data_IF_916580690880
#
_entry.id   IF_916580690880
#
_cell.length_a   1.000
_cell.length_b   1.000
_cell.length_c   1.000
_cell.angle_alpha   90.00
_cell.angle_beta   90.00
_cell.angle_gamma   90.00
#
_symmetry.space_group_name_H-M   'P 1'
#
loop_
_entity.id
_entity.type
_entity.pdbx_description
1 polymer ?
#
# COMPACT_ATOMS: atom_id res chain seq x y z
N UNK A 1 3.37 -6.80 -20.01
CA UNK A 1 4.80 -6.17 -19.18
C UNK A 1 4.88 -6.70 -17.98
N UNK A 2 5.57 -7.40 -17.65
CA UNK A 2 5.97 -8.15 -16.27
C UNK A 2 6.07 -7.39 -14.80
N UNK A 3 4.71 -7.45 -14.39
CA UNK A 3 4.40 -6.17 -13.66
C UNK A 3 5.43 -7.31 -11.73
N UNK A 4 6.75 -6.70 -12.15
CA UNK A 4 7.98 -7.08 -10.77
C UNK A 4 7.58 -6.31 -9.54
N UNK A 5 6.68 -7.04 -8.65
CA UNK A 5 6.66 -6.55 -7.34
C UNK A 5 7.60 -6.94 -6.30
N UNK A 6 8.19 -5.55 -5.59
CA UNK A 6 9.60 -5.64 -4.89
C UNK A 6 8.56 -6.83 -3.67
N UNK A 7 9.56 -7.22 -2.64
CA UNK A 7 8.81 -7.79 -1.08
C UNK A 7 9.70 -7.47 -0.34
N UNK A 8 9.37 -6.95 0.65
CA UNK A 8 9.80 -6.75 2.24
C UNK A 8 9.29 -7.59 3.08
N UNK A 9 10.65 -7.81 4.08
CA UNK A 9 9.58 -8.47 5.50
C UNK A 9 9.48 -7.86 6.41
N UNK A 10 8.65 -7.78 7.12
CA UNK A 10 7.98 -7.00 8.12
C UNK A 10 8.24 -8.07 9.26
N UNK A 11 9.41 -8.19 9.80
CA UNK A 11 10.03 -9.03 10.71
C UNK A 11 9.38 -8.64 12.46
N UNK A 12 8.50 -7.36 12.54
CA UNK A 12 8.21 -6.90 13.89
C UNK A 12 6.53 -6.99 13.71
N UNK A 13 6.15 -7.49 12.52
CA UNK A 13 4.73 -7.72 13.10
C UNK A 13 4.97 -9.50 13.52
N UNK A 14 3.67 -9.48 14.53
CA UNK A 14 3.07 -11.11 14.17
C UNK A 14 1.97 -11.67 14.57
N UNK A 15 2.07 -12.91 13.50
CA UNK A 15 3.23 -13.30 12.55
C UNK A 15 4.36 -12.04 11.83
N UNK A 16 5.33 -12.53 11.14
CA UNK A 16 5.91 -11.68 10.69
C UNK A 16 5.72 -11.14 8.88
N UNK A 17 5.15 -10.41 8.81
CA UNK A 17 4.54 -10.21 7.79
C UNK A 17 4.99 -9.58 6.37
N UNK A 18 4.51 -9.55 4.87
CA UNK A 18 5.49 -9.40 4.18
C UNK A 18 4.34 -8.06 3.34
N UNK A 19 5.23 -7.24 3.05
CA UNK A 19 5.16 -6.33 1.97
C UNK A 19 5.43 -6.61 0.65
N UNK A 20 4.16 -6.59 -0.51
CA UNK A 20 4.84 -6.74 -2.06
C UNK A 20 3.94 -5.31 -2.12
N UNK A 21 5.13 -4.36 -3.10
CA UNK A 21 5.20 -3.31 -3.61
C UNK A 21 5.35 -3.05 -5.04
N UNK A 22 4.78 -2.07 -5.43
CA UNK A 22 5.29 -1.60 -6.88
C UNK A 22 5.21 -0.11 -6.69
N UNK A 23 5.91 0.34 -8.20
CA UNK A 23 6.53 1.86 -8.05
C UNK A 23 5.20 1.87 -9.36
N UNK A 24 4.31 2.15 -10.00
CA UNK A 24 3.85 2.21 -11.82
C UNK A 24 3.48 3.65 -12.07
N UNK A 25 3.72 3.50 -13.46
CA UNK A 25 3.62 5.34 -14.53
C UNK A 25 2.29 5.13 -14.85
N UNK A 26 1.28 6.20 -14.40
CA UNK A 26 -0.07 6.23 -15.34
C UNK A 26 -1.07 5.32 -15.62
N UNK A 27 -0.88 3.95 -14.48
CA UNK A 27 -1.78 2.80 -14.61
C UNK A 27 -3.17 3.10 -13.21
N UNK A 28 -4.23 2.87 -14.29
CA UNK A 28 -5.14 3.14 -13.30
C UNK A 28 -5.89 2.60 -12.41
N UNK A 29 -6.42 2.59 -11.37
CA UNK A 29 -7.26 2.31 -10.40
C UNK A 29 -7.54 0.90 -10.41
N UNK A 30 -8.63 1.23 -11.59
CA UNK A 30 -8.96 -0.72 -11.87
C UNK A 30 -8.09 -1.21 -12.11
N UNK A 31 -7.20 -1.30 -12.78
CA UNK A 31 -5.49 -1.93 -13.26
C UNK A 31 -4.96 -2.02 -12.08
N UNK A 32 -4.98 -1.32 -11.53
CA UNK A 32 -4.24 -1.41 -9.80
C UNK A 32 -4.70 -2.67 -9.14
N UNK A 33 -6.19 -2.63 -9.34
CA UNK A 33 -7.21 -3.67 -8.45
C UNK A 33 -6.52 -5.07 -8.81
N UNK A 34 -6.52 -4.96 -10.31
CA UNK A 34 -6.57 -6.13 -10.97
C UNK A 34 -5.32 -6.77 -10.69
N UNK A 35 -4.00 -5.87 -10.53
CA UNK A 35 -2.69 -6.66 -10.16
C UNK A 35 -2.51 -7.05 -8.25
N UNK A 36 -3.46 -5.71 -7.96
CA UNK A 36 -3.41 -6.50 -6.22
C UNK A 36 -4.13 -7.62 -5.82
N UNK A 37 -5.71 -8.05 -6.39
CA UNK A 37 -6.01 -9.15 -6.58
C UNK A 37 -5.27 -10.42 -6.51
N UNK A 38 -4.01 -10.28 -7.78
CA UNK A 38 -3.34 -11.44 -8.13
C UNK A 38 -2.37 -12.19 -7.41
N UNK A 39 -2.07 -10.86 -6.39
CA UNK A 39 -0.62 -10.40 -5.33
C UNK A 39 -1.08 -10.81 -4.04
N UNK A 40 -2.32 -10.76 -3.91
CA UNK A 40 -3.20 -10.90 -2.48
C UNK A 40 -3.88 -12.39 -2.38
N UNK A 41 -3.17 -13.13 -1.31
CA UNK A 41 -3.75 -14.28 -1.59
C UNK A 41 -4.51 -14.38 -0.05
N UNK A 42 -5.44 -15.54 0.07
CA UNK A 42 -5.71 -15.79 1.46
C UNK A 42 -5.43 -16.56 1.96
N UNK A 43 -4.33 -17.04 1.22
CA UNK A 43 -2.88 -18.59 1.78
C UNK A 43 -1.94 -17.61 2.39
N UNK A 44 -1.75 -16.53 2.34
CA UNK A 44 -0.76 -15.99 2.87
C UNK A 44 -1.45 -14.39 3.39
N UNK A 45 -1.81 -14.32 4.54
CA UNK A 45 -2.43 -13.63 5.05
C UNK A 45 -1.70 -12.49 6.25
N UNK A 46 -0.83 -12.68 5.95
CA UNK A 46 0.54 -11.56 6.57
C UNK A 46 0.97 -10.88 5.46
N UNK A 47 0.40 -10.86 4.43
CA UNK A 47 0.83 -10.16 3.13
C UNK A 47 0.11 -9.06 2.86
N UNK A 48 0.59 -8.13 2.66
CA UNK A 48 -0.29 -6.38 2.13
C UNK A 48 0.32 -6.24 0.85
N UNK A 49 -0.31 -5.91 -0.13
CA UNK A 49 -0.05 -5.44 -1.41
C UNK A 49 0.16 -4.17 -1.40
N UNK A 50 0.91 -3.12 -1.99
CA UNK A 50 0.75 -2.06 -1.76
C UNK A 50 1.10 -1.40 -3.58
N UNK A 51 0.12 -0.53 -4.51
CA UNK A 51 0.37 0.14 -5.58
C UNK A 51 0.53 1.40 -5.57
N UNK A 52 1.43 2.02 -5.79
CA UNK A 52 1.34 3.39 -6.02
C UNK A 52 1.82 3.22 -7.54
N UNK A 53 0.68 4.31 -8.28
CA UNK A 53 0.74 5.04 -9.77
C UNK A 53 0.66 6.45 -9.47
N UNK A 54 2.02 6.77 -10.35
CA UNK A 54 2.15 8.01 -10.50
C UNK A 54 1.88 8.58 -11.99
N UNK A 55 0.96 9.99 -11.78
CA UNK A 55 0.63 10.48 -13.00
C UNK A 55 1.57 11.93 -12.96
N UNK A 56 2.06 12.07 -13.76
CA UNK A 56 2.46 13.73 -14.43
C UNK A 56 1.40 14.54 -14.53
N UNK A 57 1.38 15.56 -14.15
CA UNK A 57 0.40 16.89 -14.56
C UNK A 57 1.21 17.84 -14.79
N UNK A 58 0.61 18.89 -15.24
CA UNK A 58 1.03 20.06 -15.20
C UNK A 58 0.47 20.74 -13.75
N UNK A 59 1.83 20.72 -13.04
CA UNK A 59 1.92 21.36 -11.25
C UNK A 59 2.65 20.22 -10.50
N UNK A 60 2.87 18.90 -11.22
CA UNK A 60 3.52 18.32 -10.12
C UNK A 60 3.19 17.33 -10.44
N UNK A 61 3.73 15.61 -9.91
CA UNK A 61 3.53 14.49 -9.66
C UNK A 61 2.54 14.45 -8.50
N UNK A 62 1.28 13.11 -9.20
CA UNK A 62 0.23 12.66 -8.33
C UNK A 62 0.59 11.04 -8.01
N UNK A 63 0.42 11.36 -6.98
CA UNK A 63 0.45 9.65 -7.08
C UNK A 63 -0.90 9.27 -5.91
N UNK A 64 -1.42 8.00 -6.83
CA UNK A 64 -2.35 6.98 -6.75
C UNK A 64 -1.58 5.63 -5.62
N UNK A 65 -2.07 5.49 -4.73
CA UNK A 65 -1.98 4.30 -3.63
C UNK A 65 -3.17 3.75 -3.73
N UNK A 66 -3.02 2.42 -3.76
CA UNK A 66 -4.12 1.40 -3.78
C UNK A 66 -3.34 0.32 -2.73
N UNK A 67 -3.64 0.16 -1.33
CA UNK A 67 -3.68 -1.32 -0.68
C UNK A 67 -4.65 -1.88 -0.46
N UNK A 68 -4.36 -3.43 -0.65
CA UNK A 68 -5.18 -4.36 -0.60
C UNK A 68 -4.34 -5.61 0.50
N UNK A 69 -5.17 -6.08 1.40
CA UNK A 69 -5.04 -7.29 2.58
C UNK A 69 -5.71 -8.83 2.35
N UNK A 70 -5.45 -9.43 2.63
CA UNK A 70 -6.00 -10.78 2.97
C UNK A 70 -7.49 -10.39 3.85
N UNK A 71 -8.29 -11.17 4.41
CA UNK A 71 -9.54 -10.80 5.02
C UNK A 71 -9.04 -11.36 6.20
N UNK A 72 -8.30 -11.56 6.80
CA UNK A 72 -7.72 -12.08 8.22
C UNK A 72 -6.63 -11.12 8.44
N UNK A 73 -6.23 -9.92 7.83
CA UNK A 73 -5.06 -9.28 7.80
C UNK A 73 -4.84 -8.46 9.74
N UNK A 74 -4.07 -8.57 10.10
CA UNK A 74 -4.16 -8.23 11.47
C UNK A 74 -4.22 -6.79 11.55
N UNK A 75 -4.22 -5.86 10.58
CA UNK A 75 -4.45 -4.35 10.80
C UNK A 75 -5.39 -3.80 9.78
N UNK A 76 -6.03 -2.43 10.06
CA UNK A 76 -7.32 -1.91 9.59
C UNK A 76 -6.62 -0.81 8.54
N UNK A 77 -6.95 -1.44 7.64
CA UNK A 77 -6.02 -1.48 6.19
C UNK A 77 -6.46 0.29 5.72
N UNK A 78 -7.88 0.37 5.80
CA UNK A 78 -8.19 2.07 5.79
C UNK A 78 -7.67 2.84 6.75
N UNK A 79 -7.50 2.59 7.99
CA UNK A 79 -6.47 3.44 9.13
C UNK A 79 -4.98 3.21 9.18
N UNK A 80 -4.97 2.09 8.68
CA UNK A 80 -3.10 2.23 7.82
C UNK A 80 -2.65 3.37 6.73
N UNK A 81 -3.39 3.39 5.70
CA UNK A 81 -3.51 4.01 4.46
C UNK A 81 -3.39 5.80 5.11
N UNK A 82 -4.63 6.33 5.75
CA UNK A 82 -5.08 7.53 6.73
C UNK A 82 -3.37 7.91 7.40
N UNK A 83 -3.17 6.92 8.13
CA UNK A 83 -1.87 7.16 8.83
C UNK A 83 -0.92 7.35 7.85
N UNK A 84 -0.47 6.79 7.05
CA UNK A 84 0.65 6.55 6.42
C UNK A 84 0.76 8.01 5.59
N UNK A 85 -0.57 8.64 4.93
CA UNK A 85 -0.47 9.47 4.24
C UNK A 85 -0.66 11.07 4.64
N UNK A 86 -1.13 10.89 5.64
CA UNK A 86 -0.97 12.31 6.88
C UNK A 86 0.51 13.41 6.70
N UNK A 87 1.34 12.66 7.28
CA UNK A 87 2.74 13.28 7.07
C UNK A 87 3.12 13.66 5.57
N UNK A 88 2.46 13.49 4.22
CA UNK A 88 2.45 13.89 3.20
C UNK A 88 1.67 14.34 2.54
N UNK A 89 0.60 15.01 3.40
CA UNK A 89 -0.31 16.12 3.02
C UNK A 89 -1.51 15.06 2.00
N UNK A 90 -1.53 13.89 1.93
CA UNK A 90 -2.31 13.00 1.53
C UNK A 90 -3.44 12.87 2.20
N UNK A 91 -4.21 12.35 1.18
CA UNK A 91 -6.00 11.89 1.54
C UNK A 91 -6.08 10.71 1.30
N UNK A 92 -6.63 9.40 1.96
CA UNK A 92 -7.31 8.35 1.46
C UNK A 92 -8.50 7.61 2.55
N UNK A 93 -8.82 6.68 1.82
CA UNK A 93 -10.18 6.31 2.49
C UNK A 93 -9.94 4.60 2.45
N UNK A 94 -11.02 3.94 2.57
CA UNK A 94 -11.61 2.38 2.47
C UNK A 94 -12.60 1.81 2.73
N UNK A 95 -12.20 0.44 2.55
CA UNK A 95 -13.20 -0.60 3.31
C UNK A 95 -13.02 -1.99 3.78
N UNK A 96 -12.88 -2.39 4.72
CA UNK A 96 -12.26 -3.82 4.37
C UNK A 96 -11.17 -3.77 4.58
N UNK A 97 -10.73 -4.75 3.93
CA UNK A 97 -8.76 -4.99 3.60
C UNK A 97 -8.22 -3.94 2.47
N UNK A 98 -9.49 -3.34 2.03
CA UNK A 98 -8.94 -2.59 0.97
C UNK A 98 -8.67 -0.86 1.11
N UNK A 99 -7.69 -0.13 0.72
CA UNK A 99 -7.72 1.01 0.78
C UNK A 99 -6.95 2.20 -0.61
N UNK A 100 -7.72 3.05 -1.14
CA UNK A 100 -7.45 4.26 -1.60
C UNK A 100 -6.91 5.11 -1.61
N UNK A 101 -6.20 6.18 -1.84
CA UNK A 101 -5.64 7.55 -1.64
C UNK A 101 -4.41 8.33 -2.81
N UNK A 102 -4.54 9.54 -2.27
CA UNK A 102 -3.15 9.53 -3.16
C UNK A 102 -2.70 11.21 -2.35
N UNK A 103 -1.40 11.33 -2.44
CA UNK A 103 -0.99 12.48 -2.08
C UNK A 103 -0.27 12.86 -3.50
N UNK A 104 0.93 14.27 -3.51
CA UNK A 104 2.17 14.59 -4.37
C UNK A 104 3.21 14.50 -3.08
N UNK A 105 4.39 13.76 -4.11
CA UNK A 105 5.88 13.98 -3.48
C UNK A 105 6.51 12.50 -3.78
N UNK A 106 7.29 12.10 -3.38
CA UNK A 106 8.27 11.71 -3.51
C UNK A 106 7.44 9.76 -2.97
N UNK A 107 7.21 8.85 -3.76
CA UNK A 107 6.29 7.58 -3.32
C UNK A 107 7.30 7.04 -2.72
N UNK A 108 8.69 6.92 -3.08
CA UNK A 108 9.41 5.90 -1.73
C UNK A 108 9.47 6.20 -0.44
N UNK A 109 8.98 8.02 -0.28
CA UNK A 109 8.46 7.96 1.24
C UNK A 109 7.53 7.22 1.73
N UNK A 110 6.42 7.22 1.17
CA UNK A 110 5.19 6.83 1.59
C UNK A 110 5.25 5.11 1.86
N UNK A 111 6.33 4.40 0.60
CA UNK A 111 6.65 3.17 1.13
C UNK A 111 7.36 3.44 2.59
N UNK A 112 8.27 3.47 2.72
CA UNK A 112 9.44 4.13 4.06
C UNK A 112 8.13 4.44 5.25
N UNK A 113 7.59 5.19 5.06
CA UNK A 113 6.62 5.29 6.17
C UNK A 113 5.76 4.47 6.30
N UNK A 114 4.50 3.59 5.21
CA UNK A 114 4.17 2.18 5.55
C UNK A 114 4.96 1.42 6.15
N UNK A 115 6.30 0.89 5.63
CA UNK A 115 7.11 -0.44 6.48
C UNK A 115 7.37 0.37 7.89
N UNK A 116 7.39 1.75 8.60
CA UNK A 116 7.34 2.29 9.60
C UNK A 116 6.27 1.78 10.61
N UNK A 117 5.02 2.32 9.84
CA UNK A 117 3.91 1.88 10.67
C UNK A 117 3.61 0.83 10.85
N UNK A 118 3.41 -0.54 9.74
CA UNK A 118 3.43 -1.45 10.46
C UNK A 118 4.73 -2.07 10.95
N UNK A 119 5.60 -2.02 11.13
CA UNK A 119 6.85 -2.52 12.02
C UNK A 119 6.30 -2.00 13.07
N UNK A 120 6.00 -0.92 13.89
CA UNK A 120 5.38 0.18 15.01
C UNK A 120 4.07 -0.40 15.39
N UNK A 121 3.31 -1.40 14.80
CA UNK A 121 1.98 -1.89 15.46
C UNK A 121 2.48 -3.49 15.81
N UNK A 122 3.22 -3.12 17.07
CA UNK A 122 3.09 -4.38 17.68
C UNK A 122 1.90 -3.80 18.88
N UNK A 123 1.23 -5.69 18.84
CA UNK A 123 -0.29 -5.36 19.43
C UNK A 123 -0.23 -4.63 20.66
N UNK A 124 -1.07 -3.88 21.05
CA UNK A 124 -1.94 -3.50 21.91
C UNK A 124 -2.52 -4.16 22.56
#
# INVERSE_FOLDING_TARGET
AGESLSSLTLPNMSPPGILKYALLNGVETKQLMEIANRNCSPETPETIVCLISTVKETGGEKNTVLLVAPPDFPADVPALLTKTLAPLGGRGGGRDNHATGGFSGDPQAFIDALVKNLSGTSAR
#
